data_IF_897795505648
#
_entry.id   IF_897795505648
#
_cell.length_a   1.000
_cell.length_b   1.000
_cell.length_c   1.000
_cell.angle_alpha   90.00
_cell.angle_beta   90.00
_cell.angle_gamma   90.00
#
_symmetry.space_group_name_H-M   'P 1'
#
loop_
_entity.id
_entity.type
_entity.pdbx_description
1 polymer ?
#
# COMPACT_ATOMS: atom_id res chain seq x y z
N UNK A 1 11.97 -23.38 14.82
CA UNK A 1 12.03 -22.64 13.70
C UNK A 1 10.79 -21.39 13.23
N UNK A 2 10.83 -20.53 14.84
CA UNK A 2 9.10 -19.45 14.43
C UNK A 2 9.32 -18.66 12.85
N UNK A 3 8.69 -18.25 12.62
CA UNK A 3 8.30 -18.15 11.24
C UNK A 3 8.19 -16.55 12.00
N UNK A 4 8.68 -15.70 10.97
CA UNK A 4 9.28 -14.36 11.94
C UNK A 4 7.65 -13.19 11.30
N UNK A 5 6.86 -13.59 12.68
CA UNK A 5 5.20 -12.86 12.82
C UNK A 5 5.48 -11.79 12.04
N UNK A 6 4.75 -12.12 10.53
CA UNK A 6 4.95 -11.03 9.09
C UNK A 6 3.35 -9.93 9.83
N UNK A 7 4.14 -8.70 10.66
CA UNK A 7 3.17 -7.93 10.94
C UNK A 7 2.85 -7.15 9.92
N UNK A 8 1.41 -7.27 10.08
CA UNK A 8 0.91 -6.99 8.66
C UNK A 8 1.00 -5.66 7.93
N UNK A 9 0.80 -5.55 6.68
CA UNK A 9 1.81 -4.09 6.26
C UNK A 9 0.58 -3.17 6.49
N UNK A 10 1.01 -2.16 6.81
CA UNK A 10 -0.14 -1.43 6.98
C UNK A 10 -0.39 -0.30 5.38
N UNK A 11 -1.35 0.18 5.34
CA UNK A 11 -1.96 0.75 3.48
C UNK A 11 -0.94 1.15 2.46
N UNK A 12 -0.12 2.01 2.81
CA UNK A 12 0.81 2.75 2.29
C UNK A 12 2.16 1.92 1.74
N UNK A 13 2.60 0.90 3.01
CA UNK A 13 3.33 0.48 3.27
C UNK A 13 2.90 -0.90 2.14
N UNK A 14 1.75 -1.55 1.89
CA UNK A 14 1.70 -2.33 1.03
C UNK A 14 1.48 -1.94 -0.46
N UNK A 15 1.19 -0.70 -0.39
CA UNK A 15 0.94 -0.13 -1.88
C UNK A 15 2.58 0.21 -2.44
N UNK A 16 3.56 0.46 -1.73
CA UNK A 16 5.11 0.46 -1.35
C UNK A 16 5.49 -1.19 -2.73
N UNK A 17 5.22 -2.07 -1.39
CA UNK A 17 5.86 -3.67 -1.76
C UNK A 17 5.27 -3.52 -3.28
N UNK A 18 3.96 -3.39 -3.42
CA UNK A 18 3.15 -3.39 -4.99
C UNK A 18 3.82 -2.75 -6.16
N UNK A 19 4.00 -1.52 -5.70
CA UNK A 19 5.06 -0.60 -7.02
C UNK A 19 6.50 -1.51 -6.60
N UNK A 20 7.06 -1.72 -5.94
CA UNK A 20 8.32 -2.16 -5.93
C UNK A 20 8.36 -3.28 -6.97
N UNK A 21 7.26 -4.33 -6.42
CA UNK A 21 7.69 -5.69 -7.73
C UNK A 21 6.67 -5.42 -9.04
N UNK A 22 6.52 -4.40 -9.22
CA UNK A 22 6.18 -4.24 -10.58
C UNK A 22 7.10 -2.81 -11.39
N UNK A 23 7.71 -2.77 -10.83
CA UNK A 23 8.58 -1.11 -11.00
C UNK A 23 9.82 -1.04 -12.27
N UNK A 24 10.54 -2.49 -12.44
CA UNK A 24 11.94 -2.78 -13.07
C UNK A 24 13.08 -2.43 -13.02
N UNK A 25 13.09 -1.04 -13.71
CA UNK A 25 14.28 0.27 -13.62
C UNK A 25 13.71 1.40 -13.01
N UNK A 26 12.33 1.45 -12.90
CA UNK A 26 11.86 3.12 -12.77
C UNK A 26 11.88 2.88 -11.16
N UNK A 27 11.55 4.40 -10.54
CA UNK A 27 11.38 4.95 -9.25
C UNK A 27 9.80 4.40 -8.85
N UNK A 28 9.66 3.81 -7.48
CA UNK A 28 8.15 3.56 -7.46
C UNK A 28 7.33 4.94 -7.70
N UNK A 29 7.68 5.81 -7.48
CA UNK A 29 6.77 7.10 -7.68
C UNK A 29 6.07 7.17 -9.36
N UNK A 30 7.29 6.39 -9.97
CA UNK A 30 6.70 6.70 -11.43
C UNK A 30 5.74 5.27 -11.81
N UNK A 31 5.78 4.64 -11.00
CA UNK A 31 4.77 3.35 -11.14
C UNK A 31 3.40 3.75 -11.51
N UNK A 32 2.61 2.68 -12.13
CA UNK A 32 0.85 3.07 -12.09
C UNK A 32 0.34 2.51 -11.01
N UNK A 33 0.81 2.08 -10.04
CA UNK A 33 0.57 1.87 -8.73
C UNK A 33 0.36 2.85 -7.89
N UNK A 34 1.61 3.92 -7.90
CA UNK A 34 2.05 5.17 -7.02
C UNK A 34 1.00 6.52 -7.74
N UNK A 35 0.24 6.24 -8.80
CA UNK A 35 -0.91 6.83 -9.87
C UNK A 35 -2.20 6.75 -9.32
N UNK A 36 -2.31 5.68 -8.76
CA UNK A 36 -3.85 5.06 -8.54
C UNK A 36 -3.69 5.82 -6.72
N UNK A 37 -2.40 5.27 -5.74
CA UNK A 37 -2.23 5.83 -4.66
C UNK A 37 -2.51 7.47 -4.97
N UNK A 38 -1.83 8.40 -5.79
CA UNK A 38 -1.98 9.49 -6.02
C UNK A 38 -3.50 9.89 -5.93
N UNK A 39 -4.35 9.31 -6.81
CA UNK A 39 -5.73 9.24 -6.86
C UNK A 39 -6.51 9.42 -5.75
N UNK A 40 -6.22 8.15 -4.95
CA UNK A 40 -6.67 7.90 -3.40
C UNK A 40 -6.66 9.09 -2.71
N UNK A 41 -5.31 9.58 -2.49
CA UNK A 41 -5.18 10.73 -2.00
C UNK A 41 -6.22 12.04 -2.03
N UNK A 42 -5.99 11.88 -3.95
CA UNK A 42 -7.02 13.55 -4.31
C UNK A 42 -8.33 13.07 -3.99
N UNK A 43 -9.12 11.82 -3.86
CA UNK A 43 -10.33 11.73 -3.73
C UNK A 43 -11.28 12.52 -2.79
N UNK A 44 -12.00 13.14 -3.11
CA UNK A 44 -13.09 14.30 -2.61
C UNK A 44 -14.47 13.69 -2.51
N UNK A 45 -14.39 12.28 -2.12
CA UNK A 45 -15.75 12.03 -1.81
C UNK A 45 -15.48 10.46 -1.51
N UNK A 46 -16.18 9.93 -0.38
CA UNK A 46 -15.76 8.40 -0.19
C UNK A 46 -16.23 7.63 -1.15
N UNK A 47 -17.36 7.75 -2.29
CA UNK A 47 -17.56 6.80 -2.95
C UNK A 47 -15.96 6.90 -4.10
N UNK A 48 -15.72 7.86 -4.74
CA UNK A 48 -14.49 7.44 -5.43
C UNK A 48 -13.19 7.20 -4.74
N UNK A 49 -13.02 7.79 -3.36
CA UNK A 49 -12.06 7.31 -2.52
C UNK A 49 -12.45 5.42 -2.10
N UNK A 50 -13.52 5.15 -2.43
CA UNK A 50 -13.69 3.24 -2.36
C UNK A 50 -13.50 2.70 -3.50
N UNK A 51 -13.82 3.16 -4.53
CA UNK A 51 -13.18 2.70 -6.46
C UNK A 51 -12.25 3.10 -6.41
N UNK A 52 -11.25 3.75 -6.22
CA UNK A 52 -9.96 3.87 -5.93
C UNK A 52 -8.92 2.57 -5.10
N UNK A 53 -9.34 2.48 -3.89
CA UNK A 53 -8.84 1.53 -2.72
C UNK A 53 -9.10 0.16 -3.65
N UNK A 54 -10.53 -0.16 -3.88
CA UNK A 54 -10.83 -1.11 -4.41
C UNK A 54 -9.62 -1.86 -5.50
N UNK A 55 -9.55 -1.24 -6.27
CA UNK A 55 -8.54 -1.37 -7.69
C UNK A 55 -7.25 -1.80 -6.70
N UNK A 56 -6.54 -0.82 -5.54
CA UNK A 56 -5.45 -1.42 -5.20
C UNK A 56 -5.55 -2.72 -4.79
N UNK A 57 -6.42 -2.69 -3.61
CA UNK A 57 -6.91 -3.98 -3.22
C UNK A 57 -7.35 -5.04 -3.79
N UNK A 58 -7.83 -5.28 -5.11
CA UNK A 58 -7.54 -6.56 -5.99
C UNK A 58 -6.02 -6.93 -6.25
N UNK A 59 -5.30 -5.69 -6.65
CA UNK A 59 -3.56 -5.96 -6.78
C UNK A 59 -3.20 -6.32 -5.86
N UNK A 60 -2.80 -6.02 -4.92
CA UNK A 60 -2.33 -6.53 -3.69
C UNK A 60 -3.08 -7.92 -3.25
N UNK A 61 -3.98 -8.23 -3.24
CA UNK A 61 -4.32 -10.02 -3.75
C UNK A 61 -3.81 -10.80 -4.48
N UNK A 62 -4.10 -10.03 -6.05
CA UNK A 62 -3.07 -10.92 -7.11
C UNK A 62 -1.72 -10.94 -7.06
N UNK A 63 -1.36 -10.01 -6.02
CA UNK A 63 0.22 -9.94 -5.72
C UNK A 63 0.75 -10.85 -4.31
N UNK A 64 -0.34 -11.31 -3.62
CA UNK A 64 -0.29 -12.00 -2.47
C UNK A 64 0.62 -11.15 -1.44
N UNK A 65 0.15 -9.41 -1.29
CA UNK A 65 1.18 -9.07 -0.57
C UNK A 65 -0.15 -8.25 0.52
N UNK A 66 0.32 -9.18 1.88
CA UNK A 66 -0.68 -9.06 3.07
C UNK A 66 -0.63 -7.43 4.09
N UNK A 67 -1.80 -7.10 4.10
CA UNK A 67 -2.13 -5.87 4.49
C UNK A 67 -3.04 -5.63 5.63
N UNK A 68 -3.12 -4.70 6.69
CA UNK A 68 -3.46 -4.70 8.24
C UNK A 68 -4.96 -3.90 7.10
N UNK A 69 -5.84 -5.05 7.57
CA UNK A 69 -7.27 -4.45 7.24
C UNK A 69 -7.73 -3.48 7.84
N UNK A 70 -7.52 -4.13 9.29
CA UNK A 70 -8.07 -3.37 10.68
C UNK A 70 -7.64 -1.67 10.92
N UNK A 71 -6.80 -1.69 10.12
CA UNK A 71 -5.85 -0.46 10.01
C UNK A 71 -6.30 0.65 9.21
N UNK A 72 -6.44 -0.39 7.90
CA UNK A 72 -7.32 0.35 6.91
C UNK A 72 -8.42 0.94 7.16
N UNK A 73 -9.33 0.26 7.71
CA UNK A 73 -11.01 0.22 8.64
C UNK A 73 -10.75 1.42 9.05
N UNK A 74 -9.67 1.17 10.29
CA UNK A 74 -9.73 2.72 11.00
C UNK A 74 -9.18 4.04 10.37
N UNK A 75 -8.80 3.98 9.64
CA UNK A 75 -8.38 4.97 8.06
C UNK A 75 -9.77 5.29 7.81
N UNK A 76 -10.36 4.77 6.80
CA UNK A 76 -11.51 4.72 6.52
C UNK A 76 -12.71 5.58 7.36
N UNK A 77 -12.94 5.27 8.41
CA UNK A 77 -14.04 5.91 9.43
C UNK A 77 -12.75 7.28 10.06
N UNK A 78 -12.04 7.41 10.22
CA UNK A 78 -11.76 8.45 10.33
C UNK A 78 -11.26 9.52 8.81
N UNK A 79 -11.30 9.32 8.27
CA UNK A 79 -11.50 9.68 6.54
C UNK A 79 -12.53 10.48 6.46
N UNK A 80 -13.58 9.81 6.87
CA UNK A 80 -15.16 10.31 6.73
C UNK A 80 -15.19 11.76 7.60
N UNK A 81 -14.57 12.05 8.63
CA UNK A 81 -14.12 13.54 9.23
C UNK A 81 -13.32 14.37 8.65
N UNK A 82 -14.11 15.34 7.98
CA UNK A 82 -13.27 16.45 6.93
C UNK A 82 -12.55 16.85 7.87
N UNK A 83 -11.92 17.61 9.00
CA UNK A 83 -11.06 17.65 9.50
C UNK A 83 -10.00 17.03 9.85
N UNK A 84 -9.92 15.84 9.81
CA UNK A 84 -8.79 14.71 9.85
C UNK A 84 -8.48 13.72 8.50
N UNK A 85 -8.99 13.93 7.29
CA UNK A 85 -8.82 13.67 5.98
C UNK A 85 -7.23 14.03 5.25
N UNK A 86 -6.88 14.83 5.75
CA UNK A 86 -5.77 15.28 5.69
C UNK A 86 -4.19 14.84 6.37
N UNK A 87 -4.92 14.36 7.43
CA UNK A 87 -4.13 13.48 8.51
C UNK A 87 -3.99 11.97 8.12
N UNK A 88 -5.06 11.35 7.46
CA UNK A 88 -4.69 10.19 7.23
C UNK A 88 -4.15 10.10 5.80
N UNK A 89 -4.23 11.25 4.65
CA UNK A 89 -4.07 10.79 3.21
C UNK A 89 -2.34 10.85 3.70
N UNK A 90 -2.06 12.19 4.61
CA UNK A 90 -0.53 12.52 4.83
C UNK A 90 0.52 11.04 5.66
N UNK A 91 -0.61 10.65 6.33
CA UNK A 91 -0.27 8.68 7.00
C UNK A 91 0.38 7.89 5.80
N UNK A 92 -0.92 7.78 5.20
CA UNK A 92 -0.26 7.09 4.04
C UNK A 92 0.86 7.05 3.02
N UNK A 93 0.39 8.59 2.69
CA UNK A 93 1.95 9.14 1.99
C UNK A 93 3.47 8.69 2.87
N UNK A 94 3.09 8.79 4.08
CA UNK A 94 3.91 8.41 4.84
C UNK A 94 4.95 7.07 5.03
N UNK A 95 3.80 6.26 5.16
CA UNK A 95 3.82 5.02 5.00
C UNK A 95 4.34 4.40 3.74
N UNK A 96 4.23 4.97 2.77
CA UNK A 96 4.74 4.56 1.31
C UNK A 96 6.03 4.83 1.09
N UNK A 97 6.02 6.18 1.55
CA UNK A 97 7.73 6.69 1.66
C UNK A 97 9.05 6.22 2.26
N UNK A 98 8.74 5.62 3.13
CA UNK A 98 9.16 4.97 4.28
C UNK A 98 9.21 3.48 4.89
N UNK A 99 8.47 2.90 3.90
CA UNK A 99 8.19 1.48 3.76
C UNK A 99 9.72 0.54 3.06
N UNK A 100 10.12 -0.38 4.01
CA UNK A 100 11.44 -0.18 3.69
C UNK A 100 11.05 -1.39 2.22
N UNK A 101 12.26 -1.19 1.39
CA UNK A 101 12.07 -1.93 0.43
C UNK A 101 11.87 -3.63 0.43
N UNK A 102 11.34 -4.09 -0.12
CA UNK A 102 10.73 -6.17 0.52
C UNK A 102 12.46 -6.25 -0.08
N UNK A 103 13.03 -6.86 0.89
CA UNK A 103 13.56 -8.16 0.48
C UNK A 103 13.35 -9.34 -0.41
N UNK A 104 14.05 -8.82 -1.40
CA UNK A 104 13.54 -10.37 -2.66
C UNK A 104 14.00 -11.08 -2.05
N UNK A 105 13.26 -12.01 -1.69
CA UNK A 105 13.39 -13.69 -1.21
C UNK A 105 14.58 -14.31 -1.80
N UNK A 106 15.56 -13.81 -0.48
CA UNK A 106 16.85 -14.90 -1.18
C UNK A 106 17.20 -16.39 -1.34
N UNK A 107 15.87 -16.54 -1.76
CA UNK A 107 15.61 -17.94 -2.15
C UNK A 107 15.47 -18.25 -3.63
N UNK A 108 16.01 -17.87 -4.76
CA UNK A 108 15.76 -18.56 -5.59
C UNK A 108 17.49 -18.74 -6.43
N UNK A 109 18.02 -18.45 -5.80
CA UNK A 109 20.16 -18.67 -6.44
C UNK A 109 20.32 -20.24 -5.49
N UNK A 110 19.76 -20.82 -5.18
CA UNK A 110 20.24 -22.08 -4.36
C UNK A 110 19.24 -23.49 -4.33
N UNK A 111 19.05 -23.38 -5.85
CA UNK A 111 19.11 -24.91 -6.51
C UNK A 111 20.00 -25.42 -7.74
N UNK A 112 20.48 -26.56 -7.55
CA UNK A 112 21.85 -26.65 -8.48
C UNK A 112 21.40 -26.86 -10.12
#
# INVERSE_FOLDING_TARGET
MVDAKETPRSFGSAVRALAEKGRGDKRPEETPVYRRLSSVVAAQTFGALSHHLRGIVDLLEAAEIPMDYGLLAADLFEWQIPRRRSAVTRRWGRQFARAPIPAESAEDEASE
#
